data_IF_991634825588
#
_entry.id   IF_991634825588
#
_cell.length_a   1.000
_cell.length_b   1.000
_cell.length_c   1.000
_cell.angle_alpha   90.00
_cell.angle_beta   90.00
_cell.angle_gamma   90.00
#
_symmetry.space_group_name_H-M   'P 1'
#
loop_
_entity.id
_entity.type
_entity.pdbx_description
1 polymer ?
#
# COMPACT_ATOMS: atom_id res chain seq x y z
N UNK A 1 -7.12 -8.17 17.84
CA UNK A 1 -7.41 -6.72 17.38
C UNK A 1 -8.03 -6.84 15.91
N UNK A 2 -9.05 -5.83 15.91
CA UNK A 2 -9.64 -6.10 14.39
C UNK A 2 -9.12 -5.01 13.82
N UNK A 3 -7.97 -4.17 13.96
CA UNK A 3 -7.55 -3.16 13.29
C UNK A 3 -7.17 -3.86 11.19
N UNK A 4 -6.92 -5.18 11.40
CA UNK A 4 -6.43 -5.59 9.78
C UNK A 4 -7.96 -5.69 8.92
N UNK A 5 -8.81 -5.91 10.14
CA UNK A 5 -10.16 -5.77 9.31
C UNK A 5 -10.60 -4.56 9.06
N UNK A 6 -10.65 -3.48 10.07
CA UNK A 6 -10.82 -2.25 9.62
C UNK A 6 -9.57 -1.52 8.79
N UNK A 7 -8.52 -1.75 8.38
CA UNK A 7 -7.73 -1.30 7.46
C UNK A 7 -8.19 -2.05 6.08
N UNK A 8 -8.29 -3.31 6.07
CA UNK A 8 -8.84 -4.16 4.76
C UNK A 8 -10.34 -3.40 4.37
N UNK A 9 -11.09 -3.16 5.08
CA UNK A 9 -12.49 -2.65 4.90
C UNK A 9 -11.99 -0.68 4.32
N UNK A 10 -11.51 0.22 4.56
CA UNK A 10 -11.22 1.53 4.38
C UNK A 10 -10.17 1.10 2.85
N UNK A 11 -9.50 0.24 2.46
CA UNK A 11 -8.47 0.04 1.38
C UNK A 11 -9.75 -0.33 0.33
N UNK A 12 -10.80 -1.29 0.68
CA UNK A 12 -11.44 -1.62 -0.14
C UNK A 12 -12.71 -1.10 -0.50
N UNK A 13 -13.00 -0.03 0.37
CA UNK A 13 -14.11 1.06 0.36
C UNK A 13 -13.63 2.35 -0.57
N UNK A 14 -12.28 2.70 -0.66
CA UNK A 14 -11.30 3.73 -1.65
C UNK A 14 -11.58 3.23 -2.61
N UNK A 15 -10.63 1.94 -2.83
CA UNK A 15 -10.77 1.17 -3.99
C UNK A 15 -12.15 1.51 -5.20
N UNK A 16 -13.20 1.13 -4.46
CA UNK A 16 -14.36 0.92 -5.21
C UNK A 16 -14.83 2.04 -5.29
N UNK A 17 -14.38 3.28 -5.05
CA UNK A 17 -15.01 4.27 -5.58
C UNK A 17 -13.82 4.50 -6.66
N UNK A 18 -12.54 4.21 -7.14
CA UNK A 18 -12.10 4.59 -7.92
C UNK A 18 -12.63 3.91 -9.26
N UNK A 19 -12.73 5.10 -10.55
CA UNK A 19 -12.83 4.65 -11.91
C UNK A 19 -12.27 5.24 -12.71
N UNK A 20 -11.89 5.26 -14.03
CA UNK A 20 -11.87 5.88 -15.04
C UNK A 20 -11.93 7.50 -15.20
N UNK A 21 -12.72 7.58 -14.64
CA UNK A 21 -13.53 9.28 -14.92
C UNK A 21 -12.72 9.96 -13.25
N UNK A 22 -12.50 9.82 -12.65
CA UNK A 22 -11.86 10.09 -11.48
C UNK A 22 -10.79 10.01 -11.09
N UNK A 23 -10.28 9.19 -11.83
CA UNK A 23 -8.66 8.60 -11.05
C UNK A 23 -7.58 9.97 -11.39
N UNK A 24 -8.17 10.72 -12.75
CA UNK A 24 -6.95 11.70 -12.47
C UNK A 24 -7.31 12.78 -11.79
N UNK A 25 -8.40 13.06 -11.13
CA UNK A 25 -8.42 13.59 -9.81
C UNK A 25 -8.03 13.01 -8.80
N UNK A 26 -8.35 11.93 -7.97
CA UNK A 26 -8.92 11.73 -7.21
C UNK A 26 -7.01 11.26 -6.55
N UNK A 27 -6.22 10.38 -7.50
CA UNK A 27 -4.99 10.31 -7.44
C UNK A 27 -3.70 11.46 -7.41
N UNK A 28 -3.30 11.99 -6.55
CA UNK A 28 -2.98 12.72 -6.16
C UNK A 28 -1.67 13.76 -7.26
N UNK A 29 -0.78 12.12 -7.89
CA UNK A 29 0.12 12.32 -8.90
C UNK A 29 -0.27 12.85 -10.07
N UNK A 30 -1.41 12.23 -10.44
CA UNK A 30 -2.52 12.87 -11.64
C UNK A 30 -3.06 14.02 -11.61
N UNK A 31 -3.94 14.43 -10.64
CA UNK A 31 -4.25 15.78 -10.01
C UNK A 31 -3.29 17.23 -10.55
N UNK A 32 -2.41 16.64 -9.85
CA UNK A 32 -1.31 18.25 -9.89
C UNK A 32 -0.36 17.56 -11.31
N UNK A 33 -0.83 17.07 -12.26
CA UNK A 33 -0.36 16.77 -13.63
C UNK A 33 -1.00 17.24 -14.61
N UNK A 34 -0.04 18.30 -15.28
CA UNK A 34 -0.79 18.80 -16.58
C UNK A 34 -1.45 18.25 -17.57
N UNK A 35 -2.24 19.09 -17.80
CA UNK A 35 -3.48 18.23 -19.28
C UNK A 35 -2.72 17.92 -20.08
N UNK A 36 -1.71 18.24 -20.65
CA UNK A 36 -0.62 17.60 -21.70
C UNK A 36 0.24 15.99 -21.46
N UNK A 37 0.33 16.25 -20.14
CA UNK A 37 1.09 15.09 -19.28
C UNK A 37 -0.34 13.73 -18.94
N UNK A 38 -0.90 14.41 -18.65
CA UNK A 38 -2.64 13.92 -18.44
C UNK A 38 -3.26 13.10 -19.69
N UNK A 39 -2.77 13.75 -20.84
CA UNK A 39 -3.60 12.92 -21.97
C UNK A 39 -2.27 11.76 -22.45
N UNK A 40 -1.27 11.52 -21.66
CA UNK A 40 -0.32 10.16 -22.22
C UNK A 40 -0.47 9.23 -21.10
N UNK A 41 -1.67 9.31 -20.68
CA UNK A 41 -2.11 8.11 -18.93
C UNK A 41 -3.18 7.61 -19.69
N UNK A 42 -2.68 6.24 -19.94
CA UNK A 42 -4.00 4.96 -19.70
C UNK A 42 -4.48 5.02 -18.24
N UNK A 43 -5.29 5.85 -17.94
CA UNK A 43 -5.93 5.95 -16.51
C UNK A 43 -7.03 4.37 -16.33
N UNK A 44 -7.44 3.72 -17.72
CA UNK A 44 -8.13 2.47 -17.42
C UNK A 44 -7.38 1.89 -16.85
N UNK A 45 -6.00 1.82 -17.19
CA UNK A 45 -5.15 0.52 -17.07
C UNK A 45 -4.44 0.87 -15.60
N UNK A 46 -4.27 2.01 -15.32
CA UNK A 46 -3.71 2.85 -13.90
C UNK A 46 -5.02 2.14 -13.11
N UNK A 47 -6.27 2.37 -13.42
CA UNK A 47 -7.56 1.92 -12.08
C UNK A 47 -7.52 0.83 -11.99
N UNK A 48 -7.40 -0.67 -13.32
CA UNK A 48 -6.97 -1.78 -13.04
C UNK A 48 -6.17 -2.22 -12.25
N UNK A 49 -4.44 -1.62 -12.14
CA UNK A 49 -3.89 -2.10 -11.44
C UNK A 49 -3.95 -1.05 -9.56
N UNK A 50 -4.23 -0.62 -9.78
CA UNK A 50 -4.82 0.01 -8.57
C UNK A 50 -5.77 -0.81 -7.76
N UNK A 51 -6.62 -0.81 -8.27
CA UNK A 51 -7.35 -2.19 -7.77
C UNK A 51 -6.92 -3.52 -7.47
N UNK A 52 -6.34 -4.02 -8.64
CA UNK A 52 -5.43 -5.26 -8.12
C UNK A 52 -4.71 -5.54 -7.07
N UNK A 53 -3.90 -4.15 -6.49
CA UNK A 53 -3.19 -4.24 -5.53
C UNK A 53 -4.02 -3.93 -4.47
N UNK A 54 -4.20 -2.87 -4.38
CA UNK A 54 -5.54 -2.41 -3.12
C UNK A 54 -6.45 -3.74 -2.51
N UNK A 55 -7.27 -4.50 -3.40
CA UNK A 55 -8.25 -5.42 -3.37
C UNK A 55 -6.96 -6.56 -3.13
N UNK A 56 -6.01 -6.83 -3.25
CA UNK A 56 -4.86 -8.15 -2.45
C UNK A 56 -4.74 -7.80 -1.57
N UNK A 57 -4.20 -6.14 -1.06
CA UNK A 57 -3.33 -5.85 0.11
C UNK A 57 -5.10 -6.38 1.22
N UNK A 58 -5.82 -5.61 0.79
CA UNK A 58 -7.18 -6.12 1.60
C UNK A 58 -7.49 -7.48 1.83
N UNK A 59 -7.36 -8.53 1.07
CA UNK A 59 -7.50 -10.07 0.59
C UNK A 59 -6.81 -10.56 1.44
N UNK A 60 -5.11 -9.95 1.85
CA UNK A 60 -3.82 -9.92 2.75
C UNK A 60 -4.19 -9.99 4.26
N UNK A 61 -5.25 -8.44 4.07
CA UNK A 61 -5.08 -8.32 5.43
C UNK A 61 -6.58 -9.17 6.32
N UNK A 62 -7.66 -9.39 5.50
CA UNK A 62 -8.62 -10.20 6.44
C UNK A 62 -8.00 -11.34 6.32
N UNK A 63 -6.90 -12.38 5.67
CA UNK A 63 -6.42 -13.29 6.43
C UNK A 63 -5.41 -13.62 7.35
N UNK A 64 -4.60 -12.29 7.15
CA UNK A 64 -3.91 -12.54 8.59
C UNK A 64 -4.89 -11.98 9.95
N UNK A 65 -5.64 -11.28 9.71
CA UNK A 65 -6.82 -10.91 10.44
C UNK A 65 -7.85 -12.16 10.79
N UNK A 66 -8.43 -13.64 10.03
CA UNK A 66 -8.85 -14.71 10.42
C UNK A 66 -7.53 -15.42 11.26
N UNK A 67 -6.35 -15.44 10.67
CA UNK A 67 -5.37 -16.34 11.05
C UNK A 67 -5.07 -15.82 12.58
N UNK A 68 -5.09 -14.29 13.04
CA UNK A 68 -5.51 -13.60 14.51
C UNK A 68 -6.08 -14.69 15.43
N UNK A 69 -7.48 -15.24 14.53
CA UNK A 69 -8.51 -15.58 15.42
C UNK A 69 -8.32 -17.10 16.27
N UNK A 70 -7.13 -17.69 15.51
CA UNK A 70 -6.64 -19.02 15.74
C UNK A 70 -5.14 -18.82 16.76
N UNK A 71 -4.36 -17.99 16.15
CA UNK A 71 -3.08 -17.78 16.72
C UNK A 71 -2.97 -16.93 17.97
N UNK A 72 -2.66 -17.28 19.11
CA UNK A 72 -1.94 -16.35 19.72
C UNK A 72 -0.64 -15.59 19.98
N UNK A 73 -0.16 -15.03 18.68
CA UNK A 73 0.72 -14.45 18.31
C UNK A 73 0.73 -12.93 18.06
N UNK A 74 0.86 -11.77 19.20
CA UNK A 74 0.72 -10.67 18.69
C UNK A 74 2.16 -10.31 17.65
N UNK A 75 3.19 -10.49 18.21
CA UNK A 75 4.10 -9.96 17.33
C UNK A 75 4.29 -10.33 15.62
N UNK A 76 4.06 -11.88 15.65
CA UNK A 76 3.56 -12.50 14.34
C UNK A 76 2.90 -11.94 13.44
N UNK A 77 1.32 -11.58 13.81
CA UNK A 77 0.47 -10.61 13.63
C UNK A 77 0.57 -8.95 13.20
N UNK A 78 1.56 -8.59 14.42
CA UNK A 78 1.94 -7.20 14.00
C UNK A 78 3.06 -7.24 12.79
N UNK A 79 4.11 -7.99 12.84
CA UNK A 79 4.77 -8.14 11.83
C UNK A 79 4.09 -8.28 10.39
N UNK A 80 3.21 -9.27 10.31
CA UNK A 80 2.66 -9.87 8.94
C UNK A 80 1.71 -8.68 8.39
N UNK A 81 1.08 -7.92 9.33
CA UNK A 81 0.71 -6.53 8.70
C UNK A 81 1.27 -5.62 8.45
N UNK A 82 2.73 -5.16 8.68
CA UNK A 82 3.78 -3.99 8.64
C UNK A 82 4.29 -4.44 7.65
N UNK A 83 4.54 -5.53 6.85
CA UNK A 83 5.17 -6.40 5.92
C UNK A 83 4.34 -6.18 4.70
N UNK A 84 2.99 -6.86 4.98
CA UNK A 84 2.06 -6.72 3.98
C UNK A 84 1.46 -5.61 3.43
N UNK A 85 1.59 -4.45 4.26
CA UNK A 85 1.31 -3.43 3.99
C UNK A 85 2.29 -2.48 3.20
N UNK A 86 3.76 -2.62 4.06
CA UNK A 86 4.88 -1.73 3.39
C UNK A 86 5.33 -2.25 1.62
N UNK A 87 4.85 -3.81 1.64
CA UNK A 87 5.68 -4.53 0.55
C UNK A 87 4.52 -4.58 -0.72
N UNK A 88 2.75 -4.44 0.12
CA UNK A 88 2.03 -4.94 -0.71
C UNK A 88 1.85 -3.23 -1.96
N UNK A 89 2.05 -2.78 -1.66
CA UNK A 89 2.10 -1.17 -2.59
C UNK A 89 3.29 -1.22 -3.53
N UNK A 90 4.35 -2.11 -3.13
CA UNK A 90 5.37 -2.12 -4.48
C UNK A 90 5.09 -2.59 -6.09
N UNK A 91 4.08 -3.18 -6.49
CA UNK A 91 3.74 -3.25 -7.49
C UNK A 91 3.37 -2.29 -8.39
N UNK A 92 2.76 -1.49 -7.78
CA UNK A 92 2.42 -0.24 -7.83
C UNK A 92 3.29 0.63 -9.12
N UNK A 93 4.75 0.76 -8.66
CA UNK A 93 5.80 0.90 -8.66
C UNK A 93 6.40 0.68 -10.40
N UNK A 94 6.07 -0.52 -10.37
CA UNK A 94 6.36 -1.72 -11.57
C UNK A 94 5.63 -1.63 -12.55
N UNK A 95 4.34 -1.55 -12.18
CA UNK A 95 3.26 -1.82 -13.02
C UNK A 95 2.78 -0.78 -13.19
N UNK A 96 2.39 0.27 -12.35
CA UNK A 96 2.14 1.41 -12.85
C UNK A 96 2.78 2.32 -14.10
N UNK A 97 3.74 2.12 -14.36
CA UNK A 97 4.82 2.51 -15.22
C UNK A 97 4.49 2.15 -16.92
N UNK A 98 4.34 0.85 -17.21
CA UNK A 98 3.53 0.73 -18.47
C UNK A 98 2.36 1.29 -18.80
N UNK A 99 1.51 2.18 -18.12
CA UNK A 99 0.14 2.71 -18.21
C UNK A 99 0.74 4.00 -18.08
N UNK A 100 1.98 4.40 -17.97
CA UNK A 100 2.09 6.11 -17.96
C UNK A 100 3.38 6.30 -19.29
N UNK A 101 3.24 6.49 -20.01
CA UNK A 101 4.27 6.74 -21.14
C UNK A 101 5.11 8.67 -21.36
N UNK A 102 4.91 8.68 -20.21
CA UNK A 102 5.03 10.52 -19.81
C UNK A 102 6.82 9.96 -19.24
N UNK A 103 7.34 10.81 -20.25
CA UNK A 103 9.49 11.18 -19.81
C UNK A 103 9.24 11.61 -18.48
N UNK A 104 9.98 10.90 -17.53
CA UNK A 104 10.25 11.72 -16.09
C UNK A 104 11.77 12.21 -16.09
N UNK A 105 11.41 13.40 -15.14
CA UNK A 105 12.66 14.05 -15.09
C UNK A 105 13.92 12.60 -14.07
N UNK A 106 15.36 13.03 -14.31
CA UNK A 106 15.80 12.28 -13.42
C UNK A 106 15.52 11.97 -11.54
N UNK A 107 15.35 13.30 -11.57
CA UNK A 107 14.82 13.10 -9.79
C UNK A 107 13.46 12.52 -9.15
N UNK A 108 12.46 12.65 -10.68
CA UNK A 108 11.17 11.87 -10.28
C UNK A 108 11.43 10.42 -10.48
N UNK A 109 12.43 10.23 -11.39
CA UNK A 109 12.87 8.58 -11.09
C UNK A 109 13.82 8.06 -10.19
N UNK A 110 14.61 8.84 -9.08
CA UNK A 110 15.24 9.23 -7.99
C UNK A 110 14.23 8.57 -6.81
N UNK A 111 13.41 9.58 -6.63
CA UNK A 111 12.05 10.06 -5.81
C UNK A 111 11.48 8.18 -5.60
N UNK A 112 11.19 7.69 -6.98
CA UNK A 112 10.17 6.34 -7.23
C UNK A 112 10.91 5.30 -6.74
N UNK A 113 12.56 5.04 -6.92
CA UNK A 113 13.26 4.45 -6.19
C UNK A 113 13.89 4.11 -4.68
N UNK A 114 13.65 5.88 -4.27
CA UNK A 114 13.30 5.73 -2.87
C UNK A 114 12.71 5.53 -2.13
N UNK A 115 11.67 5.62 -2.65
CA UNK A 115 10.11 5.68 -2.00
C UNK A 115 9.99 3.72 -1.71
N UNK A 116 10.25 2.72 -3.58
CA UNK A 116 10.40 1.74 -2.80
C UNK A 116 11.38 0.80 -2.16
N UNK A 117 12.46 1.13 -1.79
CA UNK A 117 13.42 1.45 -1.06
C UNK A 117 13.37 1.47 0.50
N UNK A 118 12.56 2.77 0.52
CA UNK A 118 11.87 3.00 1.53
C UNK A 118 10.43 2.09 2.31
N UNK A 119 9.89 1.55 1.08
CA UNK A 119 8.78 0.59 1.70
C UNK A 119 9.26 -0.48 1.99
N UNK A 120 10.61 -0.85 1.16
CA UNK A 120 10.80 -2.71 1.70
C UNK A 120 12.03 -2.09 2.78
N UNK A 121 13.00 -1.53 2.61
CA UNK A 121 13.70 -1.29 3.91
C UNK A 121 13.15 -0.61 5.30
N UNK A 122 11.59 0.32 4.99
CA UNK A 122 11.15 0.80 5.96
C UNK A 122 10.34 -0.29 6.71
N UNK A 123 9.94 -1.26 6.15
CA UNK A 123 9.12 -2.19 6.53
C UNK A 123 9.71 -3.63 7.46
N UNK A 124 10.75 -3.88 6.48
CA UNK A 124 11.77 -4.57 7.49
C UNK A 124 12.63 -3.95 9.29
N UNK A 125 13.31 -2.69 8.86
CA UNK A 125 13.27 -2.21 10.27
C UNK A 125 12.62 -1.84 10.97
N UNK A 126 11.10 -1.74 10.92
CA UNK A 126 9.86 -1.06 11.65
C UNK A 126 9.72 -3.36 12.07
N UNK A 127 9.70 -3.99 11.63
CA UNK A 127 9.16 -5.18 11.55
C UNK A 127 10.56 -5.93 12.71
N UNK A 128 11.88 -5.48 11.94
CA UNK A 128 12.97 -5.70 13.49
C UNK A 128 12.67 -4.86 14.67
N UNK A 129 11.91 -3.62 14.53
CA UNK A 129 11.58 -3.09 15.64
C UNK A 129 10.83 -4.12 17.12
N UNK A 130 9.72 -4.24 16.00
CA UNK A 130 8.37 -4.84 16.91
C UNK A 130 9.01 -6.50 17.31
N UNK A 131 10.46 -7.14 16.90
CA UNK A 131 10.41 -8.17 17.08
C UNK A 131 11.08 -7.95 18.18
N UNK A 132 12.05 -7.34 18.13
CA UNK A 132 12.88 -7.01 19.49
C UNK A 132 12.26 -6.55 20.63
N UNK A 133 11.25 -5.58 20.46
CA UNK A 133 10.28 -4.64 21.23
C UNK A 133 9.82 -5.75 22.48
N UNK A 134 9.96 -5.41 23.71
CA UNK A 134 8.86 -6.71 25.15
C UNK A 134 7.41 -6.59 24.71
N UNK A 135 6.89 -7.86 25.03
CA UNK A 135 5.33 -7.61 24.44
C UNK A 135 4.65 -6.85 25.70
N UNK A 136 4.62 -6.91 26.67
CA UNK A 136 4.18 -5.83 27.88
C UNK A 136 4.12 -4.21 27.41
N UNK A 137 5.19 -3.64 26.63
CA UNK A 137 5.29 -2.74 25.66
C UNK A 137 4.56 -2.14 24.58
N UNK A 138 4.27 -3.55 23.89
CA UNK A 138 3.44 -3.92 23.14
C UNK A 138 1.82 -3.64 23.27
N UNK A 139 1.38 -4.24 24.52
CA UNK A 139 0.52 -3.96 24.91
C UNK A 139 -0.31 -2.89 26.28
N UNK A 140 0.93 -2.41 26.40
CA UNK A 140 0.46 -1.36 27.29
C UNK A 140 0.08 0.03 27.08
N UNK A 141 0.19 -0.04 25.68
CA UNK A 141 -0.50 1.09 24.88
C UNK A 141 -2.13 0.90 24.60
N UNK A 142 -2.23 -0.17 24.72
CA UNK A 142 -3.82 -0.60 24.50
C UNK A 142 -5.03 -1.40 25.73
N UNK A 143 -4.55 -0.39 26.89
CA UNK A 143 -5.90 -0.54 27.98
C UNK A 143 -5.68 1.01 28.52
#
# INVERSE_FOLDING_TARGET
MYAGFVIAFILCFFTSLLNKENAGSLLSGYNTMSDERKKKVDFKGIVKIYKIVFYSISAYLVFVSLINLFIDNLKFIFIAMTLGLSWGFIPLFFLGSTYDKNVYKPWELWFQRFMVAFLFLGGLFVTYLIYTTPLNELTSNNL
#
